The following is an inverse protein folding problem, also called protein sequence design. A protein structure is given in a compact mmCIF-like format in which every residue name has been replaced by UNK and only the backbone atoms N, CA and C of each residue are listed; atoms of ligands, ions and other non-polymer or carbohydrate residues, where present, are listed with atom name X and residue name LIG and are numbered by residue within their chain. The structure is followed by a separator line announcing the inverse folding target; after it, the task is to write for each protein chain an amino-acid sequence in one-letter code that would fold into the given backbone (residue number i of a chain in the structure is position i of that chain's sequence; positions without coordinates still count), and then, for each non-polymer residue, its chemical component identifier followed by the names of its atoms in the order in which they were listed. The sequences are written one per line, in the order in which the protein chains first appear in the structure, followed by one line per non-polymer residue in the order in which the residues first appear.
data_IF_614355939022
#
_entry.id   IF_614355939022
#
_cell.length_a   1.000
_cell.length_b   1.000
_cell.length_c   1.000
_cell.angle_alpha   90.00
_cell.angle_beta   90.00
_cell.angle_gamma   90.00
#
_symmetry.space_group_name_H-M   'P 1'
#
loop_
_entity.id
_entity.type
_entity.pdbx_description
1 polymer ?
#
# COMPACT_ATOMS: atom_id res chain seq x y z
N UNK A 1 -23.73 -4.77 -15.69
CA UNK A 1 -23.72 -4.40 -13.93
C UNK A 1 -22.41 -3.36 -13.58
N UNK A 2 -22.93 -2.30 -12.57
CA UNK A 2 -21.78 -1.73 -12.35
C UNK A 2 -20.81 -2.45 -11.66
N UNK A 3 -19.46 -1.51 -10.90
CA UNK A 3 -18.83 -2.14 -10.24
C UNK A 3 -19.70 -2.42 -8.32
N UNK A 4 -20.30 -1.14 -8.18
CA UNK A 4 -20.65 -1.55 -7.27
C UNK A 4 -21.79 -2.57 -7.08
N UNK A 5 -22.44 -2.96 -7.24
CA UNK A 5 -23.26 -3.43 -8.20
C UNK A 5 -22.23 -5.27 -7.45
N UNK A 6 -22.02 -5.57 -8.60
CA UNK A 6 -20.89 -6.86 -8.59
C UNK A 6 -19.78 -6.78 -7.31
N UNK A 7 -20.13 -6.13 -6.81
CA UNK A 7 -19.09 -6.28 -5.29
C UNK A 7 -20.78 -6.85 -4.57
N UNK A 8 -21.59 -6.20 -4.62
CA UNK A 8 -22.68 -6.28 -3.54
C UNK A 8 -23.24 -7.68 -3.95
N UNK A 9 -23.16 -8.09 -5.06
CA UNK A 9 -23.68 -9.72 -5.46
C UNK A 9 -22.48 -10.61 -5.06
N UNK A 10 -21.44 -10.38 -5.23
CA UNK A 10 -20.28 -11.37 -4.83
C UNK A 10 -20.11 -11.41 -3.35
N UNK A 11 -20.09 -10.47 -2.52
CA UNK A 11 -20.53 -10.44 -0.56
C UNK A 11 -21.61 -11.24 -0.57
N UNK A 12 -22.80 -10.62 -0.91
CA UNK A 12 -24.21 -11.60 -0.71
C UNK A 12 -24.06 -13.00 -1.06
N UNK A 13 -23.12 -13.38 -2.38
CA UNK A 13 -23.09 -15.23 -2.73
C UNK A 13 -22.23 -15.78 -1.73
N UNK A 14 -21.04 -14.66 -0.43
CA UNK A 14 -19.85 -15.32 0.63
C UNK A 14 -21.09 -15.20 1.79
N UNK A 15 -22.10 -14.65 1.52
CA UNK A 15 -23.11 -14.86 3.13
C UNK A 15 -22.59 -13.28 4.16
N UNK A 16 -22.38 -12.23 3.14
CA UNK A 16 -21.99 -10.75 4.21
C UNK A 16 -22.58 -10.09 3.38
N UNK A 17 -22.84 -9.09 3.90
CA UNK A 17 -23.80 -7.69 3.88
C UNK A 17 -22.42 -6.48 3.00
N UNK A 18 -23.00 -6.32 1.90
CA UNK A 18 -21.87 -4.83 1.54
C UNK A 18 -21.87 -3.55 2.15
N UNK A 19 -23.08 -3.95 3.01
CA UNK A 19 -23.10 -1.94 3.68
C UNK A 19 -22.83 -2.18 5.26
N UNK A 20 -21.79 -3.71 5.63
CA UNK A 20 -21.01 -3.62 6.74
C UNK A 20 -19.57 -3.13 6.44
N UNK A 21 -19.43 -2.92 4.93
CA UNK A 21 -17.81 -2.37 4.62
C UNK A 21 -18.17 -1.28 3.88
N UNK A 22 -17.71 0.13 4.28
CA UNK A 22 -17.72 0.63 3.26
C UNK A 22 -16.67 0.95 2.16
N UNK A 23 -17.53 -0.20 1.21
CA UNK A 23 -16.37 -0.95 -0.01
C UNK A 23 -16.65 0.15 -1.14
N UNK A 24 -15.64 0.22 -1.70
CA UNK A 24 -14.98 1.20 -2.92
C UNK A 24 -15.11 0.16 -4.32
N UNK A 25 -15.42 0.18 -5.25
CA UNK A 25 -15.21 -0.67 -6.51
C UNK A 25 -14.18 -0.08 -7.78
N UNK A 26 -13.31 -1.05 -8.19
CA UNK A 26 -12.79 -0.44 -9.37
C UNK A 26 -12.40 -1.61 -10.17
N UNK A 27 -12.07 -0.93 -11.80
CA UNK A 27 -11.55 -2.20 -12.31
C UNK A 27 -9.87 -2.26 -12.13
N UNK A 28 -9.12 -3.85 -12.79
CA UNK A 28 -7.66 -3.72 -12.33
C UNK A 28 -6.64 -2.62 -13.07
N UNK A 29 -7.54 -2.17 -14.64
CA UNK A 29 -6.67 -1.30 -15.47
C UNK A 29 -6.90 -0.51 -15.26
N UNK A 30 -7.86 0.82 -14.27
CA UNK A 30 -8.01 1.55 -13.77
C UNK A 30 -7.17 2.37 -12.97
N UNK A 31 -6.51 3.42 -13.25
CA UNK A 31 -5.87 4.55 -12.53
C UNK A 31 -6.59 4.66 -11.14
N UNK A 32 -5.29 4.73 -9.75
CA UNK A 32 -5.72 4.84 -8.39
C UNK A 32 -6.24 6.42 -8.35
N UNK A 33 -7.57 7.07 -7.87
CA UNK A 33 -6.98 8.67 -7.81
C UNK A 33 -6.73 8.35 -5.66
N UNK A 34 -5.08 8.24 -5.44
CA UNK A 34 -4.83 8.64 -4.63
C UNK A 34 -4.94 9.33 -3.40
N UNK A 35 -5.64 10.72 -3.60
CA UNK A 35 -6.03 12.06 -3.34
C UNK A 35 -7.42 11.46 -2.74
N UNK A 36 -8.55 10.65 -3.37
CA UNK A 36 -9.67 10.65 -2.96
C UNK A 36 -9.77 9.52 -1.99
N UNK A 37 -8.75 8.36 -2.35
CA UNK A 37 -8.22 7.31 -1.49
C UNK A 37 -7.93 7.60 0.19
N UNK A 38 -6.95 8.41 -0.08
CA UNK A 38 -6.01 9.19 1.12
C UNK A 38 -7.49 9.71 1.98
N UNK A 39 -8.37 10.87 1.64
CA UNK A 39 -9.06 11.27 2.01
C UNK A 39 -10.37 10.55 2.25
N UNK A 40 -10.33 9.65 2.20
CA UNK A 40 -11.35 8.79 2.21
C UNK A 40 -11.13 7.27 2.98
N UNK A 41 -9.98 7.37 3.44
CA UNK A 41 -9.60 6.50 4.66
C UNK A 41 -9.84 6.95 5.91
N UNK A 42 -10.58 6.51 6.71
CA UNK A 42 -10.78 6.23 8.08
C UNK A 42 -9.96 5.82 8.76
N UNK A 43 -10.28 5.69 10.67
CA UNK A 43 -9.53 5.00 11.68
C UNK A 43 -10.08 3.31 11.72
N UNK A 44 -11.07 3.19 10.71
CA UNK A 44 -11.74 1.78 10.20
C UNK A 44 -10.98 1.30 9.10
N UNK A 45 -10.16 2.13 8.33
CA UNK A 45 -9.69 1.99 6.97
C UNK A 45 -10.77 2.25 5.85
N UNK A 46 -10.07 2.25 4.85
CA UNK A 46 -10.42 1.93 3.56
C UNK A 46 -10.79 0.67 2.95
N UNK A 47 -12.13 -0.24 2.46
CA UNK A 47 -11.88 -1.37 1.83
C UNK A 47 -12.08 -1.38 0.55
N UNK A 48 -11.87 -1.86 -0.31
CA UNK A 48 -11.92 -1.59 -1.96
C UNK A 48 -12.07 -3.30 -2.58
N UNK A 49 -12.72 -3.39 -3.65
CA UNK A 49 -13.42 -4.78 -4.50
C UNK A 49 -12.37 -4.01 -5.99
N UNK A 50 -11.61 -5.12 -5.98
CA UNK A 50 -10.79 -4.79 -7.20
C UNK A 50 -11.57 -5.80 -8.16
N UNK A 51 -11.94 -6.00 -9.47
CA UNK A 51 -12.72 -6.47 -10.52
C UNK A 51 -11.81 -6.42 -11.49
N UNK A 52 -11.37 -7.98 -11.84
CA UNK A 52 -10.39 -8.33 -12.85
C UNK A 52 -10.79 -8.73 -14.17
N UNK A 53 -10.12 -9.38 -15.32
CA UNK A 53 -10.43 -9.29 -16.52
C UNK A 53 -11.21 -10.59 -16.76
N UNK A 54 -11.57 -11.20 -15.58
CA UNK A 54 -12.71 -12.76 -15.38
C UNK A 54 -13.45 -12.04 -14.70
N UNK A 55 -13.84 -11.10 -14.06
CA UNK A 55 -14.54 -10.80 -13.38
C UNK A 55 -15.04 -10.94 -11.90
N UNK A 56 -13.47 -11.80 -11.48
CA UNK A 56 -13.47 -11.73 -10.11
C UNK A 56 -13.17 -10.68 -9.47
N UNK A 57 -13.39 -10.42 -7.71
CA UNK A 57 -13.45 -9.83 -7.26
C UNK A 57 -12.13 -9.97 -6.06
N UNK A 58 -11.25 -9.14 -6.30
CA UNK A 58 -10.11 -9.10 -4.76
C UNK A 58 -10.30 -8.22 -4.16
N UNK A 59 -10.18 -8.36 -2.68
CA UNK A 59 -10.37 -7.81 -1.75
C UNK A 59 -9.12 -7.31 -1.10
N UNK A 60 -9.24 -5.48 -0.96
CA UNK A 60 -8.42 -5.02 -0.34
C UNK A 60 -8.74 -4.61 1.21
N UNK A 61 -7.47 -3.77 2.02
CA UNK A 61 -7.78 -3.19 2.89
C UNK A 61 -6.74 -2.16 3.14
N UNK A 62 -7.28 -0.62 2.93
CA UNK A 62 -5.83 0.45 2.81
C UNK A 62 -6.21 1.40 4.38
N UNK A 63 -4.85 1.72 5.29
CA UNK A 63 -4.81 2.16 6.19
C UNK A 63 -3.76 3.22 6.40
N UNK A 64 -4.06 4.30 7.21
CA UNK A 64 -2.94 5.12 7.34
C UNK A 64 -2.03 4.37 7.61
N UNK A 65 -0.45 4.61 7.52
CA UNK A 65 0.28 4.16 7.90
C UNK A 65 0.95 4.89 8.71
N UNK A 66 0.79 4.24 10.34
CA UNK A 66 1.38 5.12 11.00
C UNK A 66 3.00 4.38 11.28
N UNK A 67 3.94 4.89 11.23
CA UNK A 67 5.51 4.44 11.59
C UNK A 67 6.04 4.27 13.24
N UNK A 68 6.52 3.01 13.20
CA UNK A 68 6.99 2.93 14.85
C UNK A 68 8.39 4.12 14.95
N UNK A 69 8.98 4.45 16.36
CA UNK A 69 9.87 5.27 16.77
C UNK A 69 11.32 3.99 15.98
N UNK A 70 12.02 4.35 15.10
CA UNK A 70 12.99 3.87 14.83
C UNK A 70 14.41 4.43 15.50
N UNK A 71 15.43 3.41 16.05
CA UNK A 71 16.58 3.44 16.72
C UNK A 71 17.79 3.96 16.25
N UNK A 72 17.97 4.15 15.14
CA UNK A 72 18.90 4.08 14.35
C UNK A 72 19.00 5.84 13.98
N UNK A 73 20.73 5.58 14.37
CA UNK A 73 21.17 7.18 14.25
C UNK A 73 21.05 7.57 13.27
N UNK A 74 21.76 8.82 12.55
CA UNK A 74 22.00 9.00 11.28
C UNK A 74 22.56 8.45 10.39
N UNK A 75 21.94 7.62 9.04
CA UNK A 75 23.08 6.77 7.94
C UNK A 75 23.91 7.81 7.77
N UNK A 76 25.12 7.22 7.16
CA UNK A 76 26.16 7.99 6.53
C UNK A 76 26.03 7.32 5.28
N UNK A 77 25.31 6.44 4.81
CA UNK A 77 25.30 5.42 3.57
C UNK A 77 24.68 6.63 2.27
N UNK A 78 25.51 6.93 1.80
CA UNK A 78 25.26 7.22 0.46
C UNK A 78 23.78 6.87 -0.84
N UNK A 79 22.95 7.49 -0.38
CA UNK A 79 21.78 7.02 -1.72
C UNK A 79 21.65 8.05 -2.62
N UNK A 80 21.58 7.65 -3.63
CA UNK A 80 21.46 8.68 -4.65
C UNK A 80 20.00 8.53 -5.23
N UNK A 81 19.54 9.80 -4.55
CA UNK A 81 17.86 10.56 -4.59
C UNK A 81 18.07 10.98 -5.84
N UNK A 82 17.68 11.18 -6.74
CA UNK A 82 17.62 11.72 -8.21
C UNK A 82 16.43 12.91 -8.02
N UNK A 83 14.88 12.44 -8.05
CA UNK A 83 13.81 12.89 -7.85
C UNK A 83 13.22 13.23 -6.32
N UNK A 84 12.88 14.56 -6.12
CA UNK A 84 12.32 15.09 -4.92
C UNK A 84 11.44 13.86 -4.08
N UNK A 85 10.61 13.34 -4.75
CA UNK A 85 9.61 12.59 -4.01
C UNK A 85 10.36 11.79 -3.11
N UNK A 86 11.44 10.85 -3.75
CA UNK A 86 12.30 10.02 -3.20
C UNK A 86 12.89 10.53 -1.87
N UNK A 87 13.38 12.01 -2.29
CA UNK A 87 14.27 12.62 -1.17
C UNK A 87 13.14 12.83 0.18
N UNK A 88 12.06 13.54 -0.02
CA UNK A 88 11.23 13.22 1.15
C UNK A 88 10.89 12.41 1.70
N UNK A 89 10.58 11.09 0.93
CA UNK A 89 10.37 10.37 1.63
C UNK A 89 11.17 9.54 2.15
N UNK A 90 12.48 9.88 1.42
CA UNK A 90 13.88 9.14 2.64
C UNK A 90 13.75 10.50 4.27
N UNK A 91 14.14 10.98 3.66
CA UNK A 91 14.22 12.39 4.81
C UNK A 91 13.48 11.89 6.22
N UNK A 92 11.82 11.61 5.59
CA UNK A 92 10.83 11.11 6.72
C UNK A 92 10.99 9.66 7.00
N UNK A 93 11.31 9.17 6.66
CA UNK A 93 11.77 8.12 7.30
C UNK A 93 13.24 8.51 8.19
N UNK A 94 13.67 8.64 7.78
CA UNK A 94 15.11 9.11 8.37
C UNK A 94 15.36 10.09 9.31
N UNK A 95 13.95 10.58 9.72
CA UNK A 95 13.61 11.64 10.34
C UNK A 95 12.87 10.83 12.05
N UNK A 96 12.42 9.90 11.56
CA UNK A 96 11.95 8.84 12.55
C UNK A 96 13.06 7.72 13.00
N UNK A 97 13.80 7.65 12.74
CA UNK A 97 15.10 6.76 13.13
C UNK A 97 15.06 5.79 12.60
N UNK A 98 14.13 5.77 11.56
CA UNK A 98 14.52 4.80 10.71
C UNK A 98 15.31 3.97 9.92
N UNK A 99 16.16 2.97 9.68
CA UNK A 99 17.18 2.25 8.59
C UNK A 99 16.09 2.30 7.03
N UNK A 100 16.82 2.84 5.97
CA UNK A 100 16.36 2.38 4.69
C UNK A 100 17.22 2.14 3.87
N UNK A 101 17.23 0.96 3.16
CA UNK A 101 18.25 0.33 2.11
C UNK A 101 16.97 0.18 0.73
N UNK A 102 17.97 -0.28 -0.01
CA UNK A 102 17.34 -0.73 -1.66
C UNK A 102 16.27 -1.96 -1.47
N UNK A 103 15.02 -1.02 -1.83
CA UNK A 103 13.86 -2.66 -2.29
C UNK A 103 14.14 -3.22 -3.20
N UNK A 104 14.95 -3.28 -4.02
CA UNK A 104 15.06 -3.42 -5.77
C UNK A 104 14.62 -4.92 -5.84
N UNK A 105 15.31 -6.15 -4.45
CA UNK A 105 14.98 -7.48 -4.81
C UNK A 105 13.31 -7.64 -4.52
N UNK A 106 12.96 -6.67 -4.27
CA UNK A 106 11.39 -7.04 -3.62
C UNK A 106 10.64 -6.26 -4.86
N UNK A 107 11.13 -5.58 -5.99
CA UNK A 107 10.53 -4.56 -6.93
C UNK A 107 9.88 -3.41 -6.49
N UNK A 108 10.38 -3.18 -5.44
CA UNK A 108 10.02 -1.48 -4.41
C UNK A 108 11.55 -1.24 -4.12
N UNK A 109 11.53 0.37 -3.44
CA UNK A 109 12.25 1.36 -3.82
C UNK A 109 13.16 1.08 -2.75
N UNK A 110 12.39 1.28 -1.38
CA UNK A 110 13.16 0.74 -0.57
C UNK A 110 12.47 -0.56 0.71
N UNK A 111 13.65 -1.02 1.24
CA UNK A 111 13.40 -1.94 2.72
C UNK A 111 13.69 -1.41 4.03
N UNK A 112 12.81 -1.40 4.96
CA UNK A 112 12.55 -0.27 5.89
C UNK A 112 12.71 -1.41 7.52
N UNK A 113 13.78 -0.92 8.40
CA UNK A 113 14.13 -1.35 9.35
C UNK A 113 13.86 0.03 10.71
N UNK A 114 13.14 -0.96 11.55
CA UNK A 114 12.98 0.30 12.71
C UNK A 114 14.00 -0.19 13.96
N UNK A 115 14.12 -1.04 13.76
CA UNK A 115 15.24 -1.98 15.32
C UNK A 115 16.24 -2.73 14.05
N UNK A 116 17.05 -3.46 15.25
CA UNK A 116 17.91 -4.60 14.58
C UNK A 116 17.62 -5.91 14.18
N UNK A 117 16.36 -5.90 13.29
CA UNK A 117 16.24 -6.92 12.47
C UNK A 117 17.03 -7.61 11.57
N UNK A 118 17.06 -8.95 11.68
CA UNK A 118 17.51 -9.46 11.07
C UNK A 118 16.77 -9.47 9.27
N UNK A 119 15.55 -9.11 9.01
CA UNK A 119 14.72 -9.20 7.90
C UNK A 119 14.29 -7.87 8.26
N UNK A 120 14.17 -6.81 7.17
CA UNK A 120 13.29 -5.82 6.89
C UNK A 120 11.46 -5.82 7.13
N UNK A 121 10.94 -5.43 8.31
CA UNK A 121 9.41 -5.72 8.09
C UNK A 121 8.66 -4.95 6.74
N UNK A 122 9.24 -4.24 6.80
CA UNK A 122 8.61 -3.20 5.98
C UNK A 122 9.37 -3.37 4.04
N UNK A 123 8.32 -3.09 2.99
CA UNK A 123 8.87 -2.89 1.78
C UNK A 123 7.87 -1.40 1.39
N UNK A 124 8.55 -0.57 0.89
CA UNK A 124 8.17 1.10 0.50
C UNK A 124 8.33 1.04 -0.67
N UNK A 125 6.62 1.68 -1.33
CA UNK A 125 7.50 1.94 -2.92
C UNK A 125 6.38 3.36 -2.82
N UNK A 126 7.33 4.31 -3.63
CA UNK A 126 7.19 5.87 -3.82
C UNK A 126 6.78 6.05 -5.18
N UNK A 127 5.11 6.13 -5.11
CA UNK A 127 4.60 6.54 -6.22
C UNK A 127 3.92 7.95 -6.39
N UNK A 128 4.25 7.88 -7.47
CA UNK A 128 2.96 9.10 -8.35
C UNK A 128 1.31 8.67 -8.40
N UNK A 129 0.84 9.99 -8.90
CA UNK A 129 -0.72 9.59 -9.42
C UNK A 129 -1.03 9.10 -10.20
N UNK A 130 -0.12 7.95 -11.11
CA UNK A 130 -0.23 7.37 -12.09
C UNK A 130 -0.30 5.88 -12.54
N UNK A 131 -0.46 5.14 -10.80
CA UNK A 131 -0.47 3.61 -10.53
C UNK A 131 -1.71 2.96 -10.70
N UNK A 132 -1.69 1.87 -11.57
CA UNK A 132 -2.61 1.29 -11.75
C UNK A 132 -3.17 0.45 -10.47
N UNK A 133 -4.61 -0.45 -10.29
CA UNK A 133 -4.76 -1.15 -9.33
C UNK A 133 -4.09 -2.58 -9.74
N UNK A 134 -3.69 -2.98 -11.12
CA UNK A 134 -2.66 -4.45 -11.50
C UNK A 134 -1.53 -3.62 -10.76
N UNK A 135 -1.04 -2.55 -10.64
CA UNK A 135 0.52 -2.29 -10.27
C UNK A 135 0.75 -2.48 -8.80
N UNK A 136 -0.70 -2.06 -7.66
CA UNK A 136 -0.43 -1.87 -6.46
C UNK A 136 -1.11 -3.44 -6.61
N UNK A 137 -2.32 -4.00 -7.13
CA UNK A 137 -1.99 -5.99 -7.02
C UNK A 137 -0.72 -6.53 -7.09
N UNK A 138 0.39 -6.66 -7.57
CA UNK A 138 1.74 -6.87 -8.37
C UNK A 138 2.54 -6.55 -6.83
N UNK A 139 2.54 -5.07 -6.14
CA UNK A 139 3.43 -5.28 -5.12
C UNK A 139 2.70 -6.00 -3.71
N UNK A 140 1.12 -6.09 -3.61
CA UNK A 140 0.43 -6.64 -2.66
C UNK A 140 0.93 -8.31 -2.72
N UNK A 141 1.00 -8.82 -3.87
CA UNK A 141 1.60 -10.43 -3.91
C UNK A 141 2.59 -10.26 -3.62
N UNK A 142 3.92 -9.59 -4.25
CA UNK A 142 5.32 -9.65 -3.54
C UNK A 142 5.34 -9.71 -2.27
N UNK A 143 4.64 -8.50 -1.49
CA UNK A 143 5.63 -8.07 -0.11
C UNK A 143 4.76 -9.41 0.38
N UNK A 144 3.11 -10.20 0.37
CA UNK A 144 2.76 -11.12 0.89
C UNK A 144 3.61 -12.37 0.52
N UNK A 145 4.04 -12.89 -0.66
CA UNK A 145 5.04 -13.76 -0.15
C UNK A 145 6.18 -13.68 0.47
N UNK A 146 6.75 -12.74 0.53
CA UNK A 146 7.72 -12.41 1.59
C UNK A 146 7.65 -11.95 2.65
N UNK A 147 6.52 -11.68 2.91
CA UNK A 147 6.05 -11.75 4.62
C UNK A 147 6.57 -10.44 5.16
N UNK A 148 6.34 -9.58 4.12
CA UNK A 148 6.19 -8.17 4.54
C UNK A 148 5.25 -7.21 4.37
N UNK A 149 5.31 -6.21 5.00
CA UNK A 149 4.79 -5.24 5.34
C UNK A 149 4.81 -3.88 3.93
N UNK A 150 3.08 -3.94 2.81
CA UNK A 150 3.12 -3.31 1.96
C UNK A 150 2.89 -1.37 2.86
N UNK A 151 4.11 -0.82 2.25
CA UNK A 151 4.01 0.57 2.30
C UNK A 151 4.11 1.65 1.26
N UNK A 152 3.30 2.49 1.32
CA UNK A 152 3.17 3.38 -0.34
C UNK A 152 3.48 4.70 0.56
N UNK A 153 4.45 5.45 -0.33
CA UNK A 153 4.27 7.04 -0.42
C UNK A 153 3.66 7.66 -1.34
N UNK A 154 2.99 8.60 -1.22
CA UNK A 154 1.92 8.98 -2.16
C UNK A 154 1.83 10.69 -1.77
N UNK A 155 1.74 11.79 -2.33
CA UNK A 155 0.88 12.88 -2.12
C UNK A 155 1.41 13.28 -0.16
N UNK A 156 2.79 13.07 -0.03
CA UNK A 156 3.27 13.03 1.29
C UNK A 156 3.04 12.46 2.72
N UNK A 157 1.58 11.63 2.00
CA UNK A 157 1.36 10.19 2.84
C UNK A 157 1.73 9.39 2.81
N UNK A 158 1.71 8.49 4.33
CA UNK A 158 1.89 7.11 4.31
C UNK A 158 0.40 6.28 4.25
N UNK A 159 0.41 5.21 3.30
CA UNK A 159 -0.76 4.07 3.37
C UNK A 159 -0.28 2.63 3.37
N UNK A 160 -0.92 1.91 4.21
CA UNK A 160 -0.22 0.56 4.01
C UNK A 160 -1.70 -0.30 2.88
N UNK A 161 -1.29 -1.61 2.74
CA UNK A 161 -2.26 -2.05 1.75
C UNK A 161 -2.20 -3.59 1.73
N UNK A 162 -3.32 -4.09 2.15
CA UNK A 162 -3.44 -5.62 3.20
C UNK A 162 -4.52 -6.64 2.01
N UNK A 163 -4.08 -7.32 1.48
CA UNK A 163 -5.00 -8.50 0.97
C UNK A 163 -6.07 -8.89 2.28
N UNK A 164 -7.23 -8.85 1.61
CA UNK A 164 -8.17 -9.50 2.82
C UNK A 164 -9.10 -10.44 2.72
N UNK A 165 -9.56 -11.41 3.21
CA UNK A 165 -10.58 -12.54 2.66
C UNK A 165 -12.01 -12.26 3.64
N UNK A 166 -12.83 -11.59 2.57
CA UNK A 166 -13.83 -11.60 3.09
C UNK A 166 -15.10 -12.56 2.75
#
# INVERSE_FOLDING_TARGET
MNKKEMIAEDLKKRGRNSQDYEMRGYGYDENINFGEIIESTNDNGLHVGIVDNELEIIYYKIDKHVWEQGNFGESNDEIRLEDDKHKRAYEQMTAMGLKVNSGFKFGADYRVYSENEEHAPWIVIVCNNEMKWLEMARAIRVSHAVKKNLVFWVNDAWITVKWIRL
#
